data_IF_428859364058
#
_entry.id   IF_428859364058
#
_cell.length_a   1.000
_cell.length_b   1.000
_cell.length_c   1.000
_cell.angle_alpha   90.00
_cell.angle_beta   90.00
_cell.angle_gamma   90.00
#
_symmetry.space_group_name_H-M   'P 1'
#
loop_
_entity.id
_entity.type
_entity.pdbx_description
1 polymer ?
#
# COMPACT_ATOMS: atom_id res chain seq x y z
N UNK A 1 -34.58 24.90 -16.04
CA UNK A 1 -33.91 25.08 -15.54
C UNK A 1 -33.18 23.67 -14.80
N UNK A 2 -32.38 23.02 -15.56
CA UNK A 2 -31.60 21.82 -14.91
C UNK A 2 -30.22 21.93 -14.34
N UNK A 3 -30.23 21.75 -13.25
CA UNK A 3 -29.00 22.01 -12.91
C UNK A 3 -28.47 20.91 -12.52
N UNK A 4 -27.64 20.44 -13.83
CA UNK A 4 -26.82 19.30 -13.98
C UNK A 4 -25.56 19.75 -13.60
N UNK A 5 -25.44 19.43 -11.96
CA UNK A 5 -23.85 19.41 -11.42
C UNK A 5 -23.08 17.84 -10.53
N UNK A 6 -23.04 16.81 -11.81
CA UNK A 6 -23.29 15.42 -10.51
C UNK A 6 -21.37 15.41 -10.85
N UNK A 7 -20.87 16.66 -10.40
CA UNK A 7 -19.42 16.47 -10.89
C UNK A 7 -19.14 16.82 -9.17
N UNK A 8 -18.47 15.41 -8.63
CA UNK A 8 -17.42 15.61 -6.95
C UNK A 8 -16.07 15.67 -7.79
N UNK A 9 -15.68 16.45 -6.31
CA UNK A 9 -14.21 16.99 -6.58
C UNK A 9 -13.82 16.33 -5.06
N UNK A 10 -12.64 15.38 -4.94
CA UNK A 10 -12.18 14.95 -3.71
C UNK A 10 -10.55 15.83 -4.03
N UNK A 11 -10.17 16.21 -2.52
CA UNK A 11 -9.05 16.83 -2.49
C UNK A 11 -8.64 16.53 -0.89
N UNK A 12 -7.69 15.11 -0.55
CA UNK A 12 -7.50 14.97 0.83
C UNK A 12 -6.05 14.83 0.46
N UNK A 13 -5.69 15.12 2.05
CA UNK A 13 -4.88 14.55 3.19
C UNK A 13 -4.70 13.41 3.64
N UNK A 14 -4.28 12.53 3.40
CA UNK A 14 -4.10 11.08 4.21
C UNK A 14 -2.76 11.17 4.76
N UNK A 15 -3.33 11.51 6.13
CA UNK A 15 -2.27 11.10 7.36
C UNK A 15 -2.16 10.11 8.16
N UNK A 16 -1.41 9.68 8.76
CA UNK A 16 -1.51 8.31 10.00
C UNK A 16 -0.05 8.07 10.34
N UNK A 17 -0.10 8.10 11.69
CA UNK A 17 0.78 7.75 12.41
C UNK A 17 0.78 6.35 13.59
N UNK A 18 1.60 5.78 13.28
CA UNK A 18 1.77 4.90 14.53
C UNK A 18 0.57 3.70 14.02
N UNK A 19 -0.09 3.63 13.25
CA UNK A 19 -1.52 3.06 13.22
C UNK A 19 -0.86 0.93 13.23
N UNK A 20 -1.83 0.01 13.50
CA UNK A 20 -1.46 -1.20 13.40
C UNK A 20 -1.95 -1.91 12.28
N UNK A 21 -1.40 -2.37 11.37
CA UNK A 21 -1.23 -2.99 10.59
C UNK A 21 -2.21 -4.51 10.14
N UNK A 22 -2.60 -5.01 11.29
CA UNK A 22 -3.32 -6.24 11.06
C UNK A 22 -4.85 -5.65 11.16
N UNK A 23 -5.38 -4.50 12.07
CA UNK A 23 -6.59 -4.27 12.75
C UNK A 23 -6.98 -3.24 11.43
N UNK A 24 -5.91 -2.21 10.95
CA UNK A 24 -6.48 -1.48 9.50
C UNK A 24 -6.37 -2.25 8.58
N UNK A 25 -5.83 -2.77 7.89
CA UNK A 25 -5.76 -3.93 6.84
C UNK A 25 -6.68 -4.99 6.84
N UNK A 26 -7.37 -5.37 8.09
CA UNK A 26 -9.17 -6.08 8.17
C UNK A 26 -10.01 -5.47 8.15
N UNK A 27 -9.76 -4.13 8.40
CA UNK A 27 -11.18 -3.12 8.10
C UNK A 27 -11.30 -3.01 6.66
N UNK A 28 -10.30 -3.00 6.06
CA UNK A 28 -9.97 -2.40 5.03
C UNK A 28 -10.13 -3.10 3.86
N UNK A 29 -9.93 -4.75 3.47
CA UNK A 29 -9.77 -5.63 2.92
C UNK A 29 -10.40 -7.15 2.97
N UNK A 30 -10.51 -6.73 4.31
CA UNK A 30 -11.62 -8.41 5.17
C UNK A 30 -10.45 -9.29 5.14
N UNK A 31 -8.87 -8.63 4.98
CA UNK A 31 -7.86 -10.10 4.61
C UNK A 31 -7.16 -9.92 6.12
N UNK A 32 -6.95 -11.00 6.97
CA UNK A 32 -5.95 -11.05 7.82
C UNK A 32 -4.68 -11.47 7.90
N UNK A 33 -3.97 -11.05 8.65
CA UNK A 33 -2.36 -12.26 8.61
C UNK A 33 -1.86 -11.86 7.43
N UNK A 34 -1.93 -10.86 6.30
CA UNK A 34 -0.91 -10.75 5.11
C UNK A 34 0.10 -10.61 5.77
N UNK A 35 0.05 -9.32 6.85
CA UNK A 35 1.20 -8.42 6.92
C UNK A 35 1.30 -8.05 8.19
N UNK A 36 2.28 -7.65 9.34
CA UNK A 36 1.84 -7.34 10.77
C UNK A 36 2.67 -6.28 10.65
N UNK A 37 2.89 -5.49 12.08
CA UNK A 37 4.09 -4.53 12.28
C UNK A 37 2.94 -3.04 12.46
N UNK A 38 3.65 -2.33 12.50
CA UNK A 38 3.37 -0.81 13.01
C UNK A 38 3.20 -0.19 11.75
N UNK A 39 3.06 0.60 11.43
CA UNK A 39 3.08 1.95 10.02
C UNK A 39 2.57 3.24 9.95
N UNK A 40 2.94 3.72 9.46
CA UNK A 40 2.82 5.52 8.64
C UNK A 40 2.28 5.69 7.15
N UNK A 41 1.23 6.37 7.33
CA UNK A 41 0.84 6.27 6.15
C UNK A 41 0.73 7.73 5.43
N UNK A 42 0.92 8.69 4.78
CA UNK A 42 1.36 9.85 4.58
C UNK A 42 0.95 10.04 2.73
N UNK A 43 -0.25 10.87 2.33
CA UNK A 43 -0.27 11.48 0.83
C UNK A 43 -1.17 11.97 0.39
N UNK A 44 -1.00 12.51 -0.40
CA UNK A 44 -2.34 13.84 -1.03
C UNK A 44 -3.14 12.88 -2.27
N UNK A 45 -4.43 12.90 -2.01
CA UNK A 45 -5.32 12.24 -3.29
C UNK A 45 -6.33 13.51 -3.63
N UNK A 46 -6.17 13.29 -4.75
CA UNK A 46 -7.26 14.54 -5.72
C UNK A 46 -7.71 13.67 -7.15
N UNK A 47 -8.79 14.47 -7.42
CA UNK A 47 -9.82 13.69 -8.60
C UNK A 47 -10.69 14.31 -8.83
N UNK A 48 -11.23 15.01 -9.66
CA UNK A 48 -12.83 15.17 -10.30
C UNK A 48 -13.40 14.53 -11.22
N UNK A 49 -15.11 14.28 -11.23
CA UNK A 49 -15.50 13.28 -11.96
C UNK A 49 -16.91 13.49 -11.92
N UNK A 50 -17.79 12.53 -12.86
CA UNK A 50 -19.04 12.56 -12.26
C UNK A 50 -18.87 10.87 -11.30
N UNK A 51 -19.90 11.01 -10.18
CA UNK A 51 -19.91 10.43 -9.09
C UNK A 51 -19.52 8.19 -9.46
N UNK A 52 -20.23 8.25 -10.60
CA UNK A 52 -19.37 6.54 -11.21
C UNK A 52 -18.14 6.68 -11.89
N UNK A 53 -17.55 8.14 -11.97
CA UNK A 53 -15.73 7.49 -12.41
C UNK A 53 -15.39 8.30 -11.74
N UNK A 54 -15.74 8.97 -10.49
CA UNK A 54 -15.09 9.31 -9.47
C UNK A 54 -13.67 8.55 -9.16
N UNK A 55 -13.78 7.32 -8.55
CA UNK A 55 -12.32 6.38 -8.81
C UNK A 55 -11.63 6.51 -9.71
N UNK A 56 -11.96 6.39 -10.79
CA UNK A 56 -10.99 7.07 -12.02
C UNK A 56 -9.93 8.16 -12.04
N UNK A 57 -10.77 8.94 -11.53
CA UNK A 57 -10.10 10.14 -11.30
C UNK A 57 -8.98 10.52 -10.70
N UNK A 58 -9.08 9.59 -9.34
CA UNK A 58 -8.14 9.77 -8.62
C UNK A 58 -6.96 10.00 -8.82
N UNK A 59 -5.98 10.94 -8.59
CA UNK A 59 -4.88 10.62 -8.63
C UNK A 59 -4.12 11.19 -7.55
N UNK A 60 -2.57 11.03 -7.10
CA UNK A 60 -2.08 11.19 -5.74
C UNK A 60 -0.67 10.29 -5.87
N UNK A 61 0.28 10.94 -4.69
CA UNK A 61 1.21 10.11 -4.46
C UNK A 61 0.83 9.63 -2.38
N UNK A 62 1.37 8.43 -2.25
CA UNK A 62 1.56 8.03 -0.91
C UNK A 62 2.71 7.88 -0.67
N UNK A 63 3.43 7.67 0.76
CA UNK A 63 4.28 7.57 1.43
C UNK A 63 4.16 6.46 2.44
N UNK A 64 4.41 5.46 2.80
CA UNK A 64 4.25 4.46 3.46
C UNK A 64 5.59 3.67 4.33
N UNK A 65 5.89 4.13 5.68
CA UNK A 65 6.53 3.51 6.32
C UNK A 65 5.83 2.25 7.05
N UNK A 66 6.82 0.86 6.97
CA UNK A 66 6.44 0.04 8.34
C UNK A 66 7.21 -0.03 8.97
N UNK A 67 7.15 -0.93 10.12
CA UNK A 67 8.01 -1.48 11.42
C UNK A 67 8.17 -2.05 12.12
N UNK A 68 8.52 -3.02 12.69
CA UNK A 68 8.73 -4.00 13.35
C UNK A 68 7.83 -5.03 12.87
N UNK A 69 7.92 -5.60 11.92
CA UNK A 69 7.04 -6.83 11.84
C UNK A 69 7.15 -7.66 11.03
N UNK A 70 6.45 -8.51 10.47
CA UNK A 70 6.31 -9.87 9.45
C UNK A 70 5.78 -10.01 8.24
N UNK A 71 5.93 -10.16 6.99
CA UNK A 71 5.08 -10.89 6.04
C UNK A 71 4.62 -12.07 6.01
N UNK A 72 3.70 -12.85 6.48
CA UNK A 72 3.35 -13.64 6.11
C UNK A 72 2.67 -14.73 4.90
N UNK A 73 2.40 -14.00 3.95
CA UNK A 73 1.27 -14.18 2.99
C UNK A 73 2.98 -14.50 2.03
N UNK A 74 3.06 -15.81 0.87
CA UNK A 74 4.06 -16.03 0.17
C UNK A 74 3.34 -15.09 -1.23
N UNK A 75 2.89 -14.93 -1.95
CA UNK A 75 1.85 -14.35 -2.78
C UNK A 75 2.23 -12.89 -2.70
N UNK A 76 2.64 -12.37 -1.31
CA UNK A 76 2.89 -10.59 -1.05
C UNK A 76 4.18 -10.37 -1.28
N UNK A 77 4.92 -11.39 -0.67
CA UNK A 77 6.98 -11.86 -1.20
C UNK A 77 7.59 -12.25 -2.23
N UNK A 78 6.61 -12.22 -3.15
CA UNK A 78 6.58 -12.75 -4.67
C UNK A 78 6.21 -11.72 -4.98
N UNK A 79 5.48 -10.95 -4.90
CA UNK A 79 5.02 -9.34 -5.53
C UNK A 79 6.48 -8.32 -5.26
N UNK A 80 6.67 -8.31 -3.89
CA UNK A 80 8.22 -7.60 -3.22
C UNK A 80 9.12 -7.76 -4.23
N UNK A 81 9.64 -9.11 -4.00
CA UNK A 81 10.71 -9.63 -4.77
C UNK A 81 10.46 -9.53 -6.37
N UNK A 82 9.79 -9.80 -6.85
CA UNK A 82 9.71 -9.06 -8.36
C UNK A 82 10.23 -7.66 -9.04
N UNK A 83 9.76 -6.83 -7.70
CA UNK A 83 10.03 -5.52 -7.58
C UNK A 83 11.17 -5.27 -7.43
N UNK A 84 11.74 -5.85 -6.37
CA UNK A 84 13.32 -5.57 -6.18
C UNK A 84 14.46 -6.34 -7.17
N UNK A 85 15.08 -6.05 -8.16
CA UNK A 85 15.73 -6.48 -9.05
C UNK A 85 16.66 -7.68 -8.06
N UNK A 86 16.48 -8.89 -8.51
CA UNK A 86 16.80 -10.43 -7.23
C UNK A 86 18.42 -10.45 -7.35
N UNK A 87 19.44 -9.96 -7.43
CA UNK A 87 21.01 -10.15 -7.78
C UNK A 87 21.31 -9.94 -6.15
N UNK A 88 20.89 -9.25 -4.91
CA UNK A 88 21.03 -9.07 -3.95
C UNK A 88 20.70 -10.05 -2.50
N UNK A 89 19.53 -10.54 -2.73
CA UNK A 89 19.10 -11.51 -1.72
C UNK A 89 19.19 -13.06 -1.40
N UNK A 90 20.14 -13.00 -2.58
CA UNK A 90 20.75 -14.50 -2.78
C UNK A 90 21.57 -14.93 -1.53
N UNK A 91 21.62 -14.22 -0.22
CA UNK A 91 23.25 -14.53 0.34
C UNK A 91 22.27 -14.52 1.97
N UNK A 92 20.88 -14.84 2.41
CA UNK A 92 20.06 -15.09 3.08
C UNK A 92 19.77 -16.31 2.86
N UNK A 93 19.77 -17.32 3.51
CA UNK A 93 18.75 -18.87 3.40
C UNK A 93 17.39 -18.08 3.34
N UNK A 94 16.80 -18.31 2.66
CA UNK A 94 15.16 -17.92 2.83
C UNK A 94 14.40 -19.00 3.71
N UNK A 95 14.61 -18.33 5.02
CA UNK A 95 14.24 -19.24 5.84
C UNK A 95 12.30 -20.15 5.00
N UNK A 96 12.04 -21.18 6.02
CA UNK A 96 10.88 -21.37 5.40
C UNK A 96 9.52 -20.44 5.44
N UNK A 97 9.01 -20.32 4.38
CA UNK A 97 8.26 -18.60 4.47
C UNK A 97 7.06 -19.36 4.54
N UNK A 98 7.22 -20.24 3.96
CA UNK A 98 5.60 -20.99 4.07
C UNK A 98 5.50 -21.41 5.65
N UNK A 99 6.09 -21.45 6.47
CA UNK A 99 5.98 -21.86 8.25
C UNK A 99 6.11 -20.72 8.68
N UNK A 100 6.85 -19.78 8.26
CA UNK A 100 6.91 -18.81 9.35
C UNK A 100 7.19 -17.37 9.07
N UNK A 101 6.90 -16.88 8.05
CA UNK A 101 6.54 -16.04 7.13
C UNK A 101 8.24 -14.74 7.60
N UNK A 102 8.33 -13.59 6.89
CA UNK A 102 9.35 -12.84 6.48
C UNK A 102 9.30 -11.70 7.67
N UNK A 103 10.16 -11.74 8.44
CA UNK A 103 10.41 -10.36 9.26
C UNK A 103 11.33 -9.20 8.92
N UNK A 104 10.86 -8.23 9.26
CA UNK A 104 11.06 -6.97 8.38
C UNK A 104 11.41 -6.03 9.55
N UNK A 105 12.48 -5.11 9.99
CA UNK A 105 12.75 -4.12 10.72
C UNK A 105 11.88 -2.91 10.08
N UNK A 106 12.27 -2.61 8.84
CA UNK A 106 12.04 -1.16 8.27
C UNK A 106 11.34 -1.73 6.86
N UNK A 107 9.97 -1.36 6.45
CA UNK A 107 10.13 -0.96 4.76
C UNK A 107 9.51 0.51 5.06
N UNK A 108 10.40 1.02 4.09
CA UNK A 108 9.56 1.70 2.82
C UNK A 108 9.03 2.14 1.29
N UNK A 109 8.14 2.49 1.46
CA UNK A 109 7.31 2.50 -0.30
C UNK A 109 7.14 3.58 -0.41
N UNK A 110 7.20 4.31 -1.94
CA UNK A 110 6.48 5.32 -2.13
C UNK A 110 5.50 4.98 -3.39
N UNK A 111 4.23 5.37 -3.59
CA UNK A 111 3.36 4.84 -4.82
C UNK A 111 2.74 5.94 -5.18
N UNK A 112 2.67 6.11 -6.74
CA UNK A 112 1.55 6.55 -6.83
C UNK A 112 0.56 5.56 -7.88
N UNK A 113 -0.96 6.91 -7.21
CA UNK A 113 -1.90 6.57 -8.01
C UNK A 113 -2.32 7.20 -8.92
N UNK A 114 -3.09 6.17 -10.11
CA UNK A 114 -3.68 6.72 -11.50
C UNK A 114 -4.20 5.89 -12.09
N UNK A 115 -5.61 6.38 -12.40
CA UNK A 115 -6.46 5.62 -13.13
C UNK A 115 -6.88 4.12 -12.89
N UNK A 116 -6.68 4.03 -11.30
CA UNK A 116 -7.62 3.40 -10.39
C UNK A 116 -6.30 2.39 -10.23
N UNK A 117 -5.38 2.29 -10.83
CA UNK A 117 -3.97 1.89 -10.24
C UNK A 117 -3.03 2.21 -9.44
N UNK A 118 -2.62 1.86 -8.41
CA UNK A 118 -1.29 1.45 -7.11
C UNK A 118 -0.26 1.19 -7.41
N UNK A 119 1.01 2.15 -8.47
CA UNK A 119 1.92 2.18 -8.86
C UNK A 119 3.07 2.41 -8.09
N UNK A 120 4.04 1.08 -7.52
CA UNK A 120 4.87 1.09 -6.72
C UNK A 120 5.94 1.92 -7.57
N UNK A 121 6.38 3.24 -6.80
CA UNK A 121 7.70 3.74 -7.63
C UNK A 121 9.15 3.19 -6.47
N UNK A 122 9.25 3.13 -5.15
CA UNK A 122 10.22 2.82 -4.67
C UNK A 122 9.87 2.28 -3.70
N UNK A 123 10.69 1.40 -3.06
CA UNK A 123 10.16 0.15 -2.22
C UNK A 123 12.12 -0.27 -1.49
N UNK A 124 12.55 -0.36 -0.27
CA UNK A 124 13.42 -0.42 0.61
C UNK A 124 12.91 -1.36 2.28
N UNK A 125 13.52 -2.48 2.12
CA UNK A 125 13.20 -3.76 3.13
C UNK A 125 14.56 -3.86 3.95
#
# INVERSE_FOLDING_TARGET
MAITSDKVRVDTKLSSANQDMDETFSCLFDEKGLINGRFDLDGNIFGSGKKERLLQSLQGDLKFNARDGRIYRFGLLTKIFAFLNITEIYRAEIPDLNKKGFAYKSIQATAHLENEKLSLKEFIM
#
